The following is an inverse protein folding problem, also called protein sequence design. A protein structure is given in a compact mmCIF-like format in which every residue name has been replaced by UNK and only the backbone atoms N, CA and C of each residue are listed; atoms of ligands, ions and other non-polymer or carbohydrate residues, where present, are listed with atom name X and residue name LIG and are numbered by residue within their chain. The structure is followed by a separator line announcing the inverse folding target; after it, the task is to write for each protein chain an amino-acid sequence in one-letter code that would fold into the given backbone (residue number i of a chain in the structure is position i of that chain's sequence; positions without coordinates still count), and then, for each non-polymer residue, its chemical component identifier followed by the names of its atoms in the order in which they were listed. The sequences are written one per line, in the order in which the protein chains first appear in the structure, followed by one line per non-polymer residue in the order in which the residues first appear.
data_IF_093598882942
#
_entry.id   IF_093598882942
#
_cell.length_a   1.000
_cell.length_b   1.000
_cell.length_c   1.000
_cell.angle_alpha   90.00
_cell.angle_beta   90.00
_cell.angle_gamma   90.00
#
_symmetry.space_group_name_H-M   'P 1'
#
loop_
_entity.id
_entity.type
_entity.pdbx_description
1 polymer ?
#
# COMPACT_ATOMS: atom_id res chain seq x y z
N UNK A 1 2.87 4.95 -8.59
CA UNK A 1 3.85 5.49 -7.28
C UNK A 1 3.23 6.34 -6.52
N UNK A 2 2.18 6.53 -5.26
CA UNK A 2 1.62 6.93 -4.86
C UNK A 2 2.17 6.67 -3.53
N UNK A 3 3.05 6.50 -2.66
CA UNK A 3 3.13 5.76 -1.86
C UNK A 3 3.33 7.03 -0.51
N UNK A 4 2.50 7.04 0.59
CA UNK A 4 1.81 7.96 1.46
C UNK A 4 3.22 8.09 2.29
N UNK A 5 3.81 9.48 3.06
CA UNK A 5 5.15 9.27 3.79
C UNK A 5 4.48 8.45 4.92
N UNK A 6 5.66 7.86 5.76
CA UNK A 6 5.14 6.74 6.60
C UNK A 6 4.98 7.75 7.86
N UNK A 7 5.72 9.18 8.53
CA UNK A 7 5.76 9.88 9.02
C UNK A 7 4.28 10.16 9.74
N UNK A 8 3.10 10.97 8.50
CA UNK A 8 1.71 11.14 9.25
C UNK A 8 0.98 9.80 9.24
N UNK A 9 1.25 8.42 8.99
CA UNK A 9 0.43 7.23 9.77
C UNK A 9 0.67 6.76 11.25
N UNK A 10 2.44 6.97 11.38
CA UNK A 10 2.62 6.69 12.63
C UNK A 10 2.36 8.16 13.57
N UNK A 11 2.22 9.33 13.37
CA UNK A 11 1.41 10.77 13.92
C UNK A 11 -0.16 9.94 14.01
N UNK A 12 -0.71 9.90 13.29
CA UNK A 12 -2.57 9.00 13.94
C UNK A 12 -2.47 8.42 14.84
N UNK A 13 -1.72 7.08 15.13
CA UNK A 13 -1.87 6.20 16.51
C UNK A 13 -1.53 6.82 17.33
N UNK A 14 -0.69 8.00 17.64
CA UNK A 14 -0.12 8.76 19.23
C UNK A 14 -1.10 9.24 20.16
N UNK A 15 -2.41 9.78 19.59
CA UNK A 15 -3.43 9.91 20.50
C UNK A 15 -3.94 8.51 21.41
N UNK A 16 -3.97 7.20 20.72
CA UNK A 16 -4.32 5.88 20.92
C UNK A 16 -3.12 5.64 21.70
N UNK A 17 -2.06 5.62 21.43
CA UNK A 17 -1.17 5.22 22.44
C UNK A 17 -0.44 5.79 23.83
N UNK A 18 -0.54 7.14 23.82
CA UNK A 18 -0.92 7.83 25.04
C UNK A 18 -1.46 7.10 26.43
N UNK A 19 -2.63 6.83 26.30
CA UNK A 19 -3.59 5.93 27.38
C UNK A 19 -3.04 4.52 27.41
N UNK A 20 -2.91 3.85 26.23
CA UNK A 20 -2.19 2.89 26.60
C UNK A 20 -0.77 2.38 27.35
N UNK A 21 0.09 3.45 26.58
CA UNK A 21 1.28 3.77 27.57
C UNK A 21 1.33 3.76 29.32
N UNK A 22 0.40 4.98 28.99
CA UNK A 22 0.13 4.94 30.62
C UNK A 22 -0.21 3.99 31.63
N UNK A 23 -1.55 3.07 31.18
CA UNK A 23 -2.03 2.12 31.44
C UNK A 23 -1.02 0.92 31.50
N UNK A 24 0.22 0.69 30.71
CA UNK A 24 1.21 0.00 30.46
C UNK A 24 2.46 0.48 31.97
N UNK A 25 2.23 1.27 32.43
CA UNK A 25 3.03 2.13 33.62
C UNK A 25 3.78 2.92 33.42
N UNK A 26 3.78 3.41 32.01
CA UNK A 26 4.90 4.36 32.02
C UNK A 26 4.70 6.01 32.48
N UNK A 27 5.90 6.19 33.12
CA UNK A 27 5.45 7.57 33.36
C UNK A 27 5.35 8.78 32.77
N UNK A 28 4.15 9.37 33.10
CA UNK A 28 3.53 10.61 31.88
C UNK A 28 4.92 11.23 31.43
N UNK A 29 5.80 11.90 32.20
CA UNK A 29 7.38 12.27 31.22
C UNK A 29 8.23 11.42 30.41
N UNK A 30 7.59 10.19 30.20
CA UNK A 30 7.98 9.14 29.57
C UNK A 30 7.40 9.09 28.10
N UNK A 31 6.11 9.11 28.03
CA UNK A 31 5.00 9.17 27.02
C UNK A 31 5.34 9.61 25.38
N UNK A 32 5.93 11.20 26.13
CA UNK A 32 6.06 11.78 24.93
C UNK A 32 7.43 11.26 24.34
N UNK A 33 8.66 10.97 25.14
CA UNK A 33 9.93 10.30 24.18
C UNK A 33 9.98 9.25 23.50
N UNK A 34 8.65 8.31 23.93
CA UNK A 34 8.41 6.98 23.60
C UNK A 34 7.80 7.04 22.26
N UNK A 35 6.66 7.81 21.91
CA UNK A 35 6.04 8.13 21.00
C UNK A 35 6.73 8.59 20.22
N UNK A 36 7.59 9.57 20.47
CA UNK A 36 9.07 10.25 19.20
C UNK A 36 9.63 9.40 18.90
N UNK A 37 10.05 7.82 19.66
CA UNK A 37 10.86 6.97 19.32
C UNK A 37 10.12 6.03 18.65
N UNK A 38 9.05 5.87 18.51
CA UNK A 38 7.81 5.42 17.74
C UNK A 38 7.60 6.05 16.40
N UNK A 39 7.58 7.04 16.05
CA UNK A 39 7.84 7.52 14.65
C UNK A 39 9.04 7.66 14.22
N UNK A 40 9.88 7.30 15.13
CA UNK A 40 11.62 7.45 14.24
C UNK A 40 11.79 6.02 13.87
N UNK A 41 11.36 4.97 14.90
CA UNK A 41 11.37 3.56 14.15
C UNK A 41 10.47 3.26 12.88
N UNK A 42 9.51 3.68 12.81
CA UNK A 42 8.37 3.43 11.92
C UNK A 42 8.96 4.03 10.57
N UNK A 43 9.49 5.28 10.45
CA UNK A 43 10.10 5.99 9.51
C UNK A 43 11.55 5.00 8.99
N UNK A 44 12.13 5.06 9.96
CA UNK A 44 13.18 4.31 9.69
C UNK A 44 13.29 2.81 9.37
N UNK A 45 12.58 2.13 9.53
CA UNK A 45 11.91 0.94 9.33
C UNK A 45 11.05 0.89 7.77
N UNK A 46 10.16 2.00 7.38
CA UNK A 46 9.70 1.69 5.89
C UNK A 46 10.57 2.50 5.22
N UNK A 47 11.92 2.88 5.70
CA UNK A 47 13.09 3.59 4.57
C UNK A 47 14.02 2.40 4.11
N UNK A 48 13.90 1.10 5.16
CA UNK A 48 15.22 0.20 5.20
C UNK A 48 14.60 -0.31 4.26
N UNK A 49 15.67 -0.79 3.43
CA UNK A 49 15.99 -2.09 1.80
C UNK A 49 15.91 -3.62 2.70
N UNK A 50 15.84 -3.73 4.27
CA UNK A 50 16.07 -4.77 4.92
C UNK A 50 15.17 -4.55 6.15
N UNK A 51 14.09 -5.64 5.65
CA UNK A 51 13.10 -5.56 6.61
C UNK A 51 13.39 -6.86 7.42
N UNK A 52 14.50 -7.06 7.75
CA UNK A 52 15.15 -8.44 8.15
C UNK A 52 15.85 -7.33 9.71
N UNK A 53 16.72 -6.65 8.90
CA UNK A 53 17.24 -5.88 9.83
C UNK A 53 16.68 -4.34 10.99
N UNK A 54 16.53 -4.73 12.58
CA UNK A 54 16.19 -3.72 13.24
C UNK A 54 16.70 -2.24 13.18
N UNK A 55 16.10 -1.54 12.94
CA UNK A 55 16.81 -0.17 12.68
C UNK A 55 17.45 0.38 14.49
N UNK A 56 18.22 1.11 14.31
CA UNK A 56 19.22 1.52 15.75
C UNK A 56 17.91 2.01 16.77
N UNK A 57 17.27 2.67 15.88
CA UNK A 57 15.64 3.81 16.28
C UNK A 57 14.87 2.78 17.41
N UNK A 58 14.96 1.52 16.39
CA UNK A 58 13.56 0.83 17.32
C UNK A 58 14.51 -0.25 17.86
N UNK A 59 15.59 -0.22 18.52
CA UNK A 59 15.93 -1.14 19.54
C UNK A 59 16.37 0.28 20.76
N UNK A 60 16.53 1.40 20.17
CA UNK A 60 15.88 2.43 21.30
C UNK A 60 14.86 2.75 21.80
N UNK A 61 13.91 2.25 20.78
CA UNK A 61 12.82 2.37 21.56
C UNK A 61 12.33 1.30 22.35
N UNK A 62 13.10 -0.50 21.95
CA UNK A 62 13.09 -1.31 22.98
C UNK A 62 13.28 -1.45 24.46
N UNK A 63 14.95 -0.58 24.29
CA UNK A 63 15.17 -0.01 25.68
C UNK A 63 14.42 1.16 26.86
N UNK A 64 13.79 2.03 25.77
CA UNK A 64 12.49 2.72 26.58
C UNK A 64 11.36 2.49 26.80
N UNK A 65 10.71 1.40 26.36
CA UNK A 65 9.43 0.44 26.78
C UNK A 65 9.31 -0.74 27.33
N UNK A 66 10.35 -0.38 28.52
CA UNK A 66 10.54 -1.13 29.40
C UNK A 66 9.54 -2.20 29.97
N UNK A 67 8.47 -2.13 29.60
CA UNK A 67 7.17 -3.06 30.03
C UNK A 67 6.50 -3.82 29.02
N UNK A 68 6.71 -5.16 29.26
CA UNK A 68 5.92 -6.15 28.34
C UNK A 68 4.76 -5.21 27.98
N UNK A 69 3.99 -4.30 28.29
CA UNK A 69 2.80 -4.11 28.26
C UNK A 69 2.91 -2.62 27.28
N UNK A 70 3.60 -1.79 27.18
CA UNK A 70 4.35 -1.27 26.38
C UNK A 70 4.86 -1.30 24.76
N UNK A 71 5.56 -2.75 25.10
CA UNK A 71 6.16 -3.62 23.91
C UNK A 71 4.77 -3.88 22.84
N UNK A 72 3.93 -4.59 23.85
CA UNK A 72 2.33 -4.83 23.06
C UNK A 72 1.87 -3.57 22.47
N UNK A 73 1.27 -2.79 23.23
CA UNK A 73 1.02 -1.27 22.51
C UNK A 73 1.57 -0.60 21.24
N UNK A 74 2.93 -0.93 20.99
CA UNK A 74 3.52 -0.37 20.12
C UNK A 74 3.58 -1.22 19.20
N UNK A 75 3.23 -2.42 19.30
CA UNK A 75 2.84 -3.61 17.99
C UNK A 75 1.49 -3.68 17.94
N UNK A 76 0.54 -3.37 18.21
CA UNK A 76 -0.91 -3.10 17.72
C UNK A 76 -0.68 -1.72 17.07
N UNK A 77 -0.21 -0.97 17.91
CA UNK A 77 -0.26 0.34 16.76
C UNK A 77 0.53 0.31 15.37
N UNK A 78 1.32 -0.75 15.81
CA UNK A 78 2.45 -1.05 13.96
C UNK A 78 1.40 -1.23 13.26
N UNK A 79 1.04 -2.81 13.66
CA UNK A 79 -0.34 -3.21 13.00
C UNK A 79 -1.52 -2.30 12.24
N UNK A 80 -1.92 -1.44 13.01
CA UNK A 80 -3.20 -0.64 12.80
C UNK A 80 -2.72 0.64 11.69
N UNK A 81 -1.28 0.88 12.02
CA UNK A 81 -1.08 1.77 10.56
C UNK A 81 -0.85 1.34 9.48
N UNK A 82 -0.01 0.16 9.73
CA UNK A 82 -0.13 -0.55 8.27
C UNK A 82 -2.06 -1.09 7.32
N UNK A 83 -2.51 -1.83 8.68
CA UNK A 83 -3.97 -1.97 8.09
C UNK A 83 -4.25 -0.71 7.36
N UNK A 84 -4.32 0.35 8.23
CA UNK A 84 -4.32 1.65 7.28
C UNK A 84 -4.30 2.21 6.06
N UNK A 85 -2.95 2.28 6.02
CA UNK A 85 -2.53 2.62 4.52
C UNK A 85 -2.35 1.35 3.56
N UNK A 86 -2.46 0.20 3.68
CA UNK A 86 -2.78 -1.33 3.23
C UNK A 86 -4.36 -0.75 2.12
N UNK A 87 -5.56 -0.21 3.43
CA UNK A 87 -6.81 -0.07 2.94
C UNK A 87 -6.73 0.96 1.97
N UNK A 88 -6.21 2.02 2.52
CA UNK A 88 -6.31 3.26 1.42
C UNK A 88 -5.44 3.25 -0.12
N UNK A 89 -4.28 2.43 0.10
CA UNK A 89 -3.68 1.73 -1.87
C UNK A 89 -4.51 0.95 -2.28
N UNK A 90 -5.22 0.03 -1.88
CA UNK A 90 -6.36 -0.95 -2.45
C UNK A 90 -7.74 0.01 -3.11
N UNK A 91 -8.27 1.12 -2.18
CA UNK A 91 -9.01 1.75 -2.39
C UNK A 91 -8.32 3.08 -3.73
N UNK A 92 -7.05 3.11 -3.71
CA UNK A 92 -6.91 4.23 -4.74
C UNK A 92 -6.34 2.93 -6.31
N UNK A 93 -5.90 2.07 -5.86
CA UNK A 93 -6.22 1.09 -7.17
C UNK A 93 -7.17 0.26 -7.80
N UNK A 94 -8.13 0.32 -6.99
CA UNK A 94 -9.53 -0.48 -7.20
C UNK A 94 -10.21 0.96 -8.03
N UNK A 95 -10.36 2.35 -7.75
CA UNK A 95 -10.45 3.39 -8.06
C UNK A 95 -9.90 3.66 -9.51
N UNK A 96 -8.45 3.55 -9.69
CA UNK A 96 -7.61 3.65 -10.54
C UNK A 96 -8.08 2.43 -12.08
N UNK A 97 -8.51 1.54 -12.13
CA UNK A 97 -8.77 0.18 -12.31
C UNK A 97 -10.16 0.52 -13.04
N UNK A 98 -10.76 0.96 -12.31
CA UNK A 98 -12.49 1.70 -12.52
C UNK A 98 -12.54 2.35 -13.87
N UNK A 99 -11.74 3.49 -13.33
CA UNK A 99 -11.29 4.48 -14.08
C UNK A 99 -10.88 4.28 -15.80
N UNK A 100 -10.14 3.48 -15.86
CA UNK A 100 -9.30 2.68 -17.29
C UNK A 100 -10.42 2.16 -17.36
N UNK A 101 -10.86 0.97 -16.86
CA UNK A 101 -11.88 0.24 -17.81
C UNK A 101 -12.99 0.93 -18.04
N UNK A 102 -13.08 2.21 -17.47
CA UNK A 102 -14.70 3.12 -18.33
C UNK A 102 -13.91 3.94 -18.99
N UNK A 103 -12.09 4.31 -19.16
CA UNK A 103 -11.80 4.92 -20.60
C UNK A 103 -12.05 4.30 -21.26
N UNK A 104 -11.35 3.01 -21.40
CA UNK A 104 -11.25 2.26 -22.61
C UNK A 104 -12.81 1.85 -22.91
N UNK A 105 -13.98 1.50 -22.36
CA UNK A 105 -15.57 1.23 -22.55
C UNK A 105 -15.55 2.48 -23.96
N UNK A 106 -15.46 3.87 -22.76
CA UNK A 106 -15.86 4.98 -23.67
C UNK A 106 -14.93 5.41 -24.96
N UNK A 107 -13.43 4.98 -25.04
CA UNK A 107 -13.12 4.61 -26.24
C UNK A 107 -13.30 3.84 -27.48
N UNK A 108 -13.46 2.46 -26.86
CA UNK A 108 -14.55 1.92 -27.38
C UNK A 108 -15.89 1.95 -28.39
N UNK A 109 -16.52 2.42 -27.47
CA UNK A 109 -18.11 2.94 -27.66
C UNK A 109 -17.89 4.70 -28.73
N UNK A 110 -16.74 5.07 -28.59
CA UNK A 110 -16.23 6.20 -29.82
C UNK A 110 -15.42 6.03 -30.89
N UNK A 111 -15.46 4.86 -31.09
CA UNK A 111 -14.49 4.08 -32.49
C UNK A 111 -15.93 4.06 -33.41
N UNK A 112 -15.49 4.65 -34.15
CA UNK A 112 -16.52 4.18 -35.76
C UNK A 112 -16.28 2.98 -36.43
N UNK A 113 -17.15 2.36 -35.99
CA UNK A 113 -17.60 0.84 -36.55
C UNK A 113 -16.90 1.01 -38.48
N UNK A 114 -16.18 0.75 -38.70
CA UNK A 114 -15.34 0.75 -40.26
C UNK A 114 -15.50 -0.89 -40.09
N UNK A 115 -16.83 -1.02 -40.89
CA UNK A 115 -17.07 -2.12 -41.42
C UNK A 115 -16.59 -2.63 -42.59
N UNK A 116 -15.52 -3.80 -42.56
CA UNK A 116 -14.68 -4.41 -43.34
C UNK A 116 -15.25 -5.24 -43.66
N UNK A 117 -15.90 -4.78 -44.89
CA UNK A 117 -16.73 -5.88 -46.11
C UNK A 117 -15.63 -6.57 -46.56
N UNK A 118 -14.83 -7.72 -45.89
CA UNK A 118 -14.12 -8.83 -46.68
C UNK A 118 -14.98 -9.29 -47.85
N UNK A 119 -14.46 -9.02 -48.69
CA UNK A 119 -14.58 -9.66 -50.26
C UNK A 119 -13.89 -10.98 -50.06
N UNK A 120 -14.70 -11.66 -49.60
CA UNK A 120 -14.49 -13.24 -50.03
C UNK A 120 -14.10 -13.32 -51.67
N UNK A 121 -14.04 -13.02 -52.53
CA UNK A 121 -13.55 -12.81 -53.89
C UNK A 121 -12.04 -14.26 -53.81
N UNK A 122 -12.15 -14.90 -53.37
CA UNK A 122 -11.12 -15.84 -53.43
C UNK A 122 -11.40 -17.18 -53.83
N UNK A 123 -12.45 -17.95 -53.86
CA UNK A 123 -12.75 -19.31 -53.59
C UNK A 123 -12.93 -19.22 -55.25
N UNK A 124 -12.25 -19.27 -56.22
CA UNK A 124 -12.21 -19.78 -57.67
C UNK A 124 -10.60 -19.91 -58.49
N UNK A 125 -9.44 -20.39 -57.48
CA UNK A 125 -8.74 -20.45 -58.27
C UNK A 125 -7.99 -21.61 -58.02
N UNK A 126 -8.89 -22.87 -57.34
CA UNK A 126 -7.70 -24.05 -57.44
C UNK A 126 -8.72 -25.46 -58.25
N UNK A 127 -8.70 -25.15 -59.26
CA UNK A 127 -9.31 -26.60 -60.34
C UNK A 127 -8.90 -26.03 -61.24
N UNK A 128 -7.76 -25.35 -62.31
CA UNK A 128 -7.36 -25.56 -63.60
C UNK A 128 -5.71 -26.25 -63.55
N UNK A 129 -5.13 -26.63 -62.31
CA UNK A 129 -4.01 -26.49 -62.70
C UNK A 129 -3.40 -28.75 -62.53
N UNK A 130 -4.70 -29.35 -62.95
CA UNK A 130 -4.56 -30.78 -62.80
C UNK A 130 -4.84 -31.42 -64.27
N UNK A 131 -4.54 -31.26 -65.29
CA UNK A 131 -4.34 -31.91 -66.42
C UNK A 131 -2.70 -31.51 -67.17
N UNK A 132 -1.57 -31.97 -67.40
CA UNK A 132 -0.41 -32.20 -68.74
C UNK A 132 0.53 -33.06 -68.22
#
# INVERSE_FOLDING_TARGET
MLSSPPAPAARDQAPALRPQLAAAGLPTAAVGPAIDGFEQCFVDRSASTDPSAQPPSCQALAGRGGSAGAGAAFSNASTSALSSTFSQAIRWGLAYEVLVSLLAALLVRRLPRRTSVHDEDGASEQTAATVA
#
